data_IF_118827662917
#
_entry.id   IF_118827662917
#
_cell.length_a   1.000
_cell.length_b   1.000
_cell.length_c   1.000
_cell.angle_alpha   90.00
_cell.angle_beta   90.00
_cell.angle_gamma   90.00
#
_symmetry.space_group_name_H-M   'P 1'
#
loop_
_entity.id
_entity.type
_entity.pdbx_description
1 polymer ?
#
# COMPACT_ATOMS: atom_id res chain seq x y z
N UNK A 1 46.00 -57.94 23.23
CA UNK A 1 45.19 -56.99 24.41
C UNK A 1 45.62 -55.62 24.35
N UNK A 2 44.53 -54.98 24.11
CA UNK A 2 44.05 -53.57 23.84
C UNK A 2 44.76 -52.70 22.96
N UNK A 3 43.69 -52.53 22.39
CA UNK A 3 43.97 -51.32 21.43
C UNK A 3 43.23 -50.30 22.34
N UNK A 4 43.46 -49.09 22.66
CA UNK A 4 42.90 -47.94 23.48
C UNK A 4 42.14 -47.18 22.27
N UNK A 5 40.83 -47.17 22.35
CA UNK A 5 40.12 -46.42 21.82
C UNK A 5 40.10 -45.12 22.20
N UNK A 6 40.67 -44.08 21.70
CA UNK A 6 40.20 -42.47 21.68
C UNK A 6 39.01 -42.01 22.28
N UNK A 7 38.11 -41.93 22.92
CA UNK A 7 36.90 -41.53 22.78
C UNK A 7 37.07 -39.79 22.66
N UNK A 8 36.53 -39.36 21.41
CA UNK A 8 36.48 -38.04 20.84
C UNK A 8 35.68 -37.54 21.88
N UNK A 9 35.34 -36.85 22.89
CA UNK A 9 34.48 -36.41 23.59
C UNK A 9 34.70 -35.20 22.66
N UNK A 10 32.82 -34.78 22.56
CA UNK A 10 32.44 -33.34 21.90
C UNK A 10 32.64 -32.50 22.87
N UNK A 11 33.64 -31.58 22.00
CA UNK A 11 33.96 -30.39 23.12
C UNK A 11 32.86 -29.23 22.92
N UNK A 12 32.65 -29.28 24.05
CA UNK A 12 31.54 -28.40 24.83
C UNK A 12 31.35 -26.89 24.51
N UNK A 13 31.38 -26.59 23.06
CA UNK A 13 31.76 -25.15 22.79
C UNK A 13 31.19 -24.65 23.61
N UNK A 14 31.93 -23.49 24.21
CA UNK A 14 31.61 -22.01 24.48
C UNK A 14 31.55 -21.28 23.90
N UNK A 15 30.08 -21.20 22.86
CA UNK A 15 29.88 -20.59 21.76
C UNK A 15 28.47 -19.70 22.01
N UNK A 16 28.01 -19.23 23.30
CA UNK A 16 26.77 -18.88 23.67
C UNK A 16 26.72 -17.21 24.18
N UNK A 17 27.78 -16.63 24.19
CA UNK A 17 28.10 -15.08 24.25
C UNK A 17 28.09 -14.21 22.96
N UNK A 18 29.20 -14.90 22.23
CA UNK A 18 29.45 -14.72 20.81
C UNK A 18 28.22 -14.50 19.59
N UNK A 19 26.88 -14.90 20.12
CA UNK A 19 25.39 -15.40 19.20
C UNK A 19 24.68 -14.07 19.26
N UNK A 20 24.56 -13.75 20.66
CA UNK A 20 23.57 -12.67 21.19
C UNK A 20 23.59 -11.11 20.44
N UNK A 21 24.54 -10.28 19.75
CA UNK A 21 25.15 -9.26 19.45
C UNK A 21 24.56 -9.54 18.06
N UNK A 22 25.05 -10.60 17.56
CA UNK A 22 24.43 -10.89 15.93
C UNK A 22 22.79 -10.87 16.03
N UNK A 23 22.12 -11.64 16.95
CA UNK A 23 20.82 -11.64 16.70
C UNK A 23 20.17 -10.03 17.12
N UNK A 24 20.97 -8.84 17.94
CA UNK A 24 20.26 -7.96 18.16
C UNK A 24 20.64 -7.30 17.15
N UNK A 25 21.93 -7.72 16.60
CA UNK A 25 21.56 -6.47 15.22
C UNK A 25 20.39 -7.04 14.10
N UNK A 26 21.07 -8.26 13.97
CA UNK A 26 19.80 -8.97 12.85
C UNK A 26 18.26 -8.49 13.72
N UNK A 27 17.85 -8.46 14.69
CA UNK A 27 16.56 -7.72 14.77
C UNK A 27 16.43 -6.31 14.73
N UNK A 28 17.99 -5.68 15.18
CA UNK A 28 16.98 -4.00 15.01
C UNK A 28 17.07 -3.75 13.05
N UNK A 29 17.93 -4.57 12.34
CA UNK A 29 17.92 -4.79 11.00
C UNK A 29 16.18 -4.93 10.20
N UNK A 30 15.96 -5.76 11.17
CA UNK A 30 14.85 -6.12 10.58
C UNK A 30 13.60 -5.08 11.01
N UNK A 31 13.57 -4.45 12.47
CA UNK A 31 12.87 -3.55 12.17
C UNK A 31 12.70 -2.60 11.61
N UNK A 32 14.36 -1.51 11.56
CA UNK A 32 14.60 -0.62 10.85
C UNK A 32 13.83 -0.90 8.79
N UNK A 33 14.11 -2.06 8.55
CA UNK A 33 14.05 -2.32 7.37
C UNK A 33 12.14 -2.68 7.32
N UNK A 34 11.87 -3.05 8.15
CA UNK A 34 10.18 -3.33 8.08
C UNK A 34 9.26 -1.69 7.96
N UNK A 35 9.85 -0.70 8.97
CA UNK A 35 9.61 0.40 9.01
C UNK A 35 10.01 1.58 7.56
N UNK A 36 10.69 1.19 7.12
CA UNK A 36 11.51 1.95 5.65
C UNK A 36 10.68 1.12 4.58
N UNK A 37 9.83 0.01 4.79
CA UNK A 37 9.25 -0.54 3.76
C UNK A 37 8.38 0.16 2.82
N UNK A 38 7.50 0.45 3.42
CA UNK A 38 6.59 1.84 2.69
C UNK A 38 7.18 3.02 2.06
N UNK A 39 8.11 3.43 1.92
CA UNK A 39 9.03 4.10 1.25
C UNK A 39 9.61 3.48 -0.07
N UNK A 40 8.76 2.31 -0.68
CA UNK A 40 9.84 1.91 -1.73
C UNK A 40 9.28 2.55 -2.44
N UNK A 41 9.87 2.83 -3.84
CA UNK A 41 9.48 3.89 -5.11
C UNK A 41 8.97 3.12 -5.91
N UNK A 42 9.04 1.36 -6.31
CA UNK A 42 8.69 0.74 -7.57
C UNK A 42 8.73 -0.79 -7.01
N UNK A 43 8.70 -1.72 -7.54
CA UNK A 43 8.04 -2.98 -7.18
C UNK A 43 9.48 -3.44 -7.00
N UNK A 44 10.62 -3.31 -7.92
CA UNK A 44 12.38 -3.75 -7.73
C UNK A 44 12.81 -2.91 -6.45
N UNK A 45 12.63 -1.82 -5.83
CA UNK A 45 13.18 -1.36 -5.05
C UNK A 45 12.45 -2.25 -3.99
N UNK A 46 11.05 -2.43 -3.94
CA UNK A 46 10.35 -3.17 -2.69
C UNK A 46 10.35 -4.74 -2.48
N UNK A 47 11.01 -5.06 -3.73
CA UNK A 47 11.54 -6.37 -3.69
C UNK A 47 13.14 -6.67 -2.84
N UNK A 48 14.01 -5.81 -3.35
CA UNK A 48 15.10 -5.39 -2.24
C UNK A 48 15.25 -5.23 -1.25
N UNK A 49 14.35 -4.59 -0.72
CA UNK A 49 13.64 -4.32 0.78
C UNK A 49 13.27 -5.44 1.17
N UNK A 50 12.42 -6.45 1.12
CA UNK A 50 11.81 -7.28 1.45
C UNK A 50 12.55 -8.65 0.87
N UNK A 51 13.85 -8.75 0.10
CA UNK A 51 14.65 -9.76 0.63
C UNK A 51 15.83 -9.16 1.84
N UNK A 52 16.02 -8.03 2.31
CA UNK A 52 16.90 -7.77 2.75
C UNK A 52 16.16 -8.15 4.07
N UNK A 53 14.98 -7.75 4.36
CA UNK A 53 13.99 -7.98 5.50
C UNK A 53 13.82 -9.35 5.72
N UNK A 54 13.71 -10.33 4.40
CA UNK A 54 13.51 -11.64 4.57
C UNK A 54 15.08 -11.99 5.45
N UNK A 55 16.28 -11.66 4.81
CA UNK A 55 17.40 -12.01 5.19
C UNK A 55 17.60 -12.05 6.92
N UNK A 56 17.54 -10.78 7.38
CA UNK A 56 17.49 -10.72 9.20
C UNK A 56 16.35 -11.66 9.62
N UNK A 57 15.38 -11.96 9.18
CA UNK A 57 13.87 -13.12 10.22
C UNK A 57 15.06 -14.35 9.53
N UNK A 58 15.80 -14.56 8.36
CA UNK A 58 16.38 -15.52 8.34
C UNK A 58 17.42 -16.08 9.73
N UNK A 59 18.21 -15.13 9.92
CA UNK A 59 19.34 -15.39 10.82
C UNK A 59 18.50 -15.78 12.00
N UNK A 60 17.56 -15.17 12.35
CA UNK A 60 16.19 -15.27 13.84
C UNK A 60 16.10 -16.51 13.70
N UNK A 61 15.34 -17.17 12.14
CA UNK A 61 15.03 -18.11 12.47
C UNK A 61 15.78 -19.13 12.63
N UNK A 62 16.88 -19.18 11.80
CA UNK A 62 17.97 -20.20 12.38
C UNK A 62 18.44 -20.31 13.77
N UNK A 63 18.25 -19.45 14.40
CA UNK A 63 18.90 -18.92 15.86
C UNK A 63 17.70 -19.77 16.68
N UNK A 64 16.47 -20.02 16.34
CA UNK A 64 15.65 -20.91 16.96
C UNK A 64 15.20 -20.21 18.62
N UNK A 65 14.82 -20.95 19.74
CA UNK A 65 14.76 -20.39 20.51
C UNK A 65 15.79 -19.78 21.09
N UNK A 66 17.22 -19.17 21.00
CA UNK A 66 17.58 -17.93 21.26
C UNK A 66 17.26 -17.21 20.82
N UNK A 67 16.71 -17.12 19.64
CA UNK A 67 15.94 -15.49 18.99
C UNK A 67 14.82 -15.78 19.95
N UNK A 68 13.88 -16.41 20.46
CA UNK A 68 12.38 -16.17 21.31
C UNK A 68 13.26 -15.60 22.63
N UNK A 69 14.13 -15.90 23.26
CA UNK A 69 14.69 -15.46 24.34
C UNK A 69 15.08 -13.78 24.00
N UNK A 70 15.01 -13.33 23.20
CA UNK A 70 15.72 -11.93 22.57
C UNK A 70 14.21 -11.12 22.28
N UNK A 71 13.25 -11.95 21.52
CA UNK A 71 12.15 -11.18 21.35
C UNK A 71 11.56 -11.39 22.71
N UNK A 72 11.36 -12.30 23.40
CA UNK A 72 10.64 -11.84 24.71
C UNK A 72 11.28 -10.51 25.46
N UNK A 73 12.25 -10.66 25.75
CA UNK A 73 12.74 -8.75 25.83
C UNK A 73 12.40 -7.86 25.40
N UNK A 74 12.45 -8.07 24.07
CA UNK A 74 12.26 -6.95 22.99
C UNK A 74 10.81 -6.82 23.16
N UNK A 75 9.93 -8.05 22.82
CA UNK A 75 8.32 -7.81 23.11
C UNK A 75 7.93 -6.72 24.15
N UNK A 76 8.31 -6.42 25.55
CA UNK A 76 8.46 -5.34 25.84
C UNK A 76 8.76 -4.10 26.01
N UNK A 77 9.16 -3.76 25.08
CA UNK A 77 9.23 -2.25 24.44
C UNK A 77 7.88 -1.69 23.27
N UNK A 78 7.25 -2.63 23.15
CA UNK A 78 5.58 -2.41 22.51
C UNK A 78 5.97 -1.73 20.92
N UNK A 79 6.95 -2.68 20.17
CA UNK A 79 7.32 -2.22 19.21
C UNK A 79 6.48 -3.25 17.76
N UNK A 80 6.10 -2.61 16.63
CA UNK A 80 5.58 -2.85 15.79
C UNK A 80 6.17 -3.72 14.75
N UNK A 81 7.49 -3.46 14.55
CA UNK A 81 8.38 -4.20 13.89
C UNK A 81 8.69 -5.51 14.97
N UNK A 82 9.28 -5.49 15.91
CA UNK A 82 9.43 -6.43 16.73
C UNK A 82 8.22 -7.54 16.72
N UNK A 83 6.86 -6.86 17.23
CA UNK A 83 6.16 -7.57 16.90
C UNK A 83 5.86 -7.88 15.59
N UNK A 84 5.65 -7.65 14.75
CA UNK A 84 5.98 -8.55 13.11
C UNK A 84 6.94 -9.75 13.10
N UNK A 85 8.03 -9.20 13.33
CA UNK A 85 9.19 -10.58 13.66
C UNK A 85 8.72 -11.91 14.54
N UNK A 86 7.70 -11.00 15.70
CA UNK A 86 7.52 -12.21 16.45
C UNK A 86 6.62 -12.80 16.27
N UNK A 87 5.67 -12.44 15.22
CA UNK A 87 4.44 -13.12 14.48
C UNK A 87 4.61 -14.03 13.30
N UNK A 88 5.81 -13.67 13.02
CA UNK A 88 6.32 -14.20 11.63
C UNK A 88 6.93 -15.38 12.06
N UNK A 89 7.37 -15.70 13.03
CA UNK A 89 8.28 -17.03 13.36
C UNK A 89 7.52 -17.55 14.35
N UNK A 90 6.51 -16.72 15.05
CA UNK A 90 5.48 -17.90 15.47
C UNK A 90 4.35 -19.30 14.65
N UNK A 91 4.15 -18.18 13.70
CA UNK A 91 3.35 -18.93 12.55
C UNK A 91 4.38 -19.86 12.01
N UNK A 92 5.37 -19.60 11.09
CA UNK A 92 6.23 -20.65 10.68
C UNK A 92 6.54 -21.92 11.11
N UNK A 93 6.71 -21.21 12.63
CA UNK A 93 7.03 -22.38 13.76
C UNK A 93 6.16 -23.37 14.11
N UNK A 94 4.88 -22.58 13.46
CA UNK A 94 3.52 -23.12 14.01
C UNK A 94 3.40 -23.17 15.62
N UNK A 95 3.86 -22.24 16.48
CA UNK A 95 3.83 -22.10 17.79
C UNK A 95 2.78 -21.52 18.47
N UNK A 96 1.25 -21.65 18.58
CA UNK A 96 0.48 -21.61 18.78
C UNK A 96 0.14 -20.60 20.38
N UNK A 97 1.49 -21.05 21.45
CA UNK A 97 1.36 -20.50 22.35
C UNK A 97 1.93 -19.13 22.05
N UNK A 98 3.08 -19.08 21.57
CA UNK A 98 3.88 -17.79 21.25
C UNK A 98 2.54 -16.65 20.30
N UNK A 99 2.36 -17.36 19.72
CA UNK A 99 1.31 -16.69 18.70
C UNK A 99 0.15 -15.88 19.51
N UNK A 100 -0.61 -16.84 20.74
CA UNK A 100 -1.51 -16.45 21.50
C UNK A 100 -1.18 -15.19 22.44
N UNK A 101 0.24 -15.27 22.68
CA UNK A 101 0.98 -14.45 23.60
C UNK A 101 0.88 -13.19 22.92
N UNK A 102 1.38 -13.24 21.32
CA UNK A 102 1.22 -11.92 20.74
C UNK A 102 -0.22 -11.25 20.96
N UNK A 103 -0.53 -12.06 20.10
CA UNK A 103 -2.18 -11.50 20.03
C UNK A 103 -2.99 -10.86 20.89
N UNK A 104 -2.44 -11.17 22.11
CA UNK A 104 -3.43 -10.95 23.29
C UNK A 104 -2.06 -9.70 23.57
N UNK A 105 -1.06 -9.14 23.57
CA UNK A 105 -0.33 -8.12 23.54
C UNK A 105 -0.57 -7.19 22.92
N UNK A 106 -1.04 -7.42 21.39
CA UNK A 106 -1.63 -6.56 20.61
C UNK A 106 -3.19 -6.23 20.44
N UNK A 107 -3.93 -7.23 21.26
CA UNK A 107 -5.21 -7.12 21.36
C UNK A 107 -6.30 -5.83 21.63
N UNK A 108 -5.30 -4.44 22.06
CA UNK A 108 -5.74 -3.36 22.68
C UNK A 108 -4.74 -1.91 22.26
N UNK A 109 -4.06 -2.35 21.04
CA UNK A 109 -2.82 -1.69 20.93
C UNK A 109 -3.09 -1.67 19.07
N UNK A 110 -3.80 -0.58 18.32
CA UNK A 110 -3.71 -0.56 17.20
C UNK A 110 -2.06 -0.36 16.21
N UNK A 111 -1.32 0.26 17.24
CA UNK A 111 0.34 0.05 16.29
C UNK A 111 0.82 -1.19 16.39
N UNK A 112 0.58 -2.33 17.35
CA UNK A 112 0.79 -3.30 17.32
C UNK A 112 0.28 -4.50 16.71
N UNK A 113 -1.20 -4.18 16.48
CA UNK A 113 -2.16 -5.04 15.40
C UNK A 113 -1.55 -4.56 14.29
N UNK A 114 -0.90 -3.18 13.77
CA UNK A 114 -0.38 -3.28 12.57
C UNK A 114 0.46 -4.27 12.04
N UNK A 115 1.52 -4.43 13.34
CA UNK A 115 2.47 -5.17 12.98
C UNK A 115 2.29 -6.87 12.63
N UNK A 116 0.86 -7.01 13.49
CA UNK A 116 0.38 -8.66 13.66
C UNK A 116 -0.24 -8.87 11.73
N UNK A 117 -1.08 -7.57 11.56
CA UNK A 117 -1.31 -7.87 10.21
C UNK A 117 -0.69 -8.10 9.23
N UNK A 118 0.65 -6.73 9.36
CA UNK A 118 1.48 -7.26 8.53
C UNK A 118 2.06 -8.42 8.35
N UNK A 119 2.64 -9.21 9.32
CA UNK A 119 2.98 -10.13 9.14
C UNK A 119 2.39 -11.36 8.42
N UNK A 120 0.65 -11.19 9.22
CA UNK A 120 0.00 -12.01 8.12
C UNK A 120 -0.81 -11.95 6.76
N UNK A 121 0.03 -11.00 6.68
CA UNK A 121 0.25 -10.64 4.78
C UNK A 121 1.60 -11.24 4.61
N UNK A 122 2.40 -11.60 5.14
CA UNK A 122 3.89 -11.68 5.25
C UNK A 122 3.85 -12.91 5.04
N UNK A 123 3.55 -14.22 6.09
CA UNK A 123 3.22 -15.68 6.19
C UNK A 123 2.73 -15.98 4.56
N UNK A 124 3.33 -17.23 4.08
CA UNK A 124 2.42 -17.28 3.11
C UNK A 124 0.85 -18.26 3.43
N UNK A 125 0.13 -18.39 2.41
CA UNK A 125 -1.12 -18.51 2.39
C UNK A 125 -1.20 -20.18 3.05
N UNK A 126 -0.27 -21.19 2.92
CA UNK A 126 -0.60 -22.39 3.42
C UNK A 126 -0.05 -22.61 4.93
N UNK A 127 0.52 -21.69 5.58
CA UNK A 127 0.51 -21.79 6.83
C UNK A 127 -0.79 -20.75 7.36
N UNK A 128 -0.91 -19.56 7.23
CA UNK A 128 -1.94 -19.12 7.48
C UNK A 128 -3.34 -19.55 7.34
N UNK A 129 -3.87 -19.87 6.18
CA UNK A 129 -5.17 -20.43 5.83
C UNK A 129 -5.24 -21.27 6.95
N UNK A 130 -5.08 -22.46 7.37
CA UNK A 130 -5.84 -23.10 8.50
C UNK A 130 -6.01 -22.82 9.75
N UNK A 131 -5.73 -21.17 10.17
CA UNK A 131 -5.92 -20.28 11.35
C UNK A 131 -7.40 -20.12 10.76
N UNK A 132 -8.03 -19.48 10.10
CA UNK A 132 -8.81 -18.65 9.22
C UNK A 132 -9.94 -19.49 10.23
N UNK A 133 -10.89 -20.42 10.51
CA UNK A 133 -11.56 -21.28 11.33
C UNK A 133 -11.74 -20.79 12.89
N UNK A 134 -10.77 -20.61 13.05
CA UNK A 134 -10.47 -20.41 14.42
C UNK A 134 -10.56 -18.49 15.07
N UNK A 135 -9.93 -18.06 13.83
CA UNK A 135 -10.23 -16.65 13.50
C UNK A 135 -11.67 -16.40 13.67
N UNK A 136 -12.01 -16.63 12.86
CA UNK A 136 -13.55 -16.40 12.33
C UNK A 136 -14.56 -16.86 13.53
N UNK A 137 -14.05 -18.00 14.50
CA UNK A 137 -15.18 -18.61 15.38
C UNK A 137 -14.95 -17.76 16.81
N UNK A 138 -13.56 -17.17 17.16
CA UNK A 138 -12.94 -16.51 18.41
C UNK A 138 -13.94 -15.41 19.11
N UNK A 139 -14.76 -15.43 18.34
CA UNK A 139 -15.72 -13.68 19.03
C UNK A 139 -15.11 -12.56 19.21
N UNK A 140 -13.78 -12.59 18.87
CA UNK A 140 -13.07 -11.59 19.61
C UNK A 140 -12.72 -10.53 17.97
N UNK A 141 -13.22 -9.53 18.04
CA UNK A 141 -13.30 -8.77 16.85
C UNK A 141 -11.61 -8.14 16.13
N UNK A 142 -10.98 -8.47 16.74
CA UNK A 142 -9.46 -7.97 16.63
C UNK A 142 -9.38 -9.55 15.49
N UNK A 143 -9.48 -10.89 16.11
CA UNK A 143 -9.20 -12.21 16.04
C UNK A 143 -9.72 -12.31 14.29
N UNK A 144 -10.92 -11.88 14.49
CA UNK A 144 -12.04 -11.64 13.02
C UNK A 144 -11.79 -11.14 12.24
N UNK A 145 -11.16 -9.46 12.25
CA UNK A 145 -10.28 -8.60 11.48
C UNK A 145 -9.33 -9.14 10.84
N UNK A 146 -8.49 -9.91 11.58
CA UNK A 146 -7.02 -11.05 11.22
C UNK A 146 -8.17 -12.03 10.11
N UNK A 147 -9.01 -13.18 10.47
CA UNK A 147 -9.88 -13.13 8.96
C UNK A 147 -10.19 -13.18 8.42
N UNK A 148 -11.13 -11.80 8.37
CA UNK A 148 -11.22 -10.38 6.91
C UNK A 148 -10.19 -10.13 6.59
N UNK A 149 -8.82 -10.08 6.92
CA UNK A 149 -7.63 -9.39 6.26
C UNK A 149 -7.08 -10.33 5.51
N UNK A 150 -6.72 -11.87 6.01
CA UNK A 150 -6.63 -13.20 5.51
C UNK A 150 -7.44 -13.62 4.08
N UNK A 151 -8.55 -13.29 4.24
CA UNK A 151 -9.03 -13.57 3.28
C UNK A 151 -9.06 -12.65 2.08
N UNK A 152 -8.58 -11.63 2.20
CA UNK A 152 -8.98 -10.12 1.22
C UNK A 152 -7.36 -10.58 1.19
N UNK A 153 -5.95 -10.89 1.51
CA UNK A 153 -4.93 -11.00 1.39
C UNK A 153 -4.41 -11.81 0.49
N UNK A 154 -5.56 -13.20 0.43
CA UNK A 154 -4.75 -14.68 -0.20
C UNK A 154 -5.75 -14.81 -1.14
N UNK A 155 -6.93 -13.70 -1.51
CA UNK A 155 -7.27 -13.72 -2.55
C UNK A 155 -8.63 -15.47 -2.44
N UNK A 156 -9.15 -15.40 -1.09
CA UNK A 156 -9.97 -17.04 -0.69
C UNK A 156 -11.79 -16.00 -0.29
N UNK A 157 -11.90 -16.83 -1.27
CA UNK A 157 -13.64 -16.64 -1.74
C UNK A 157 -14.53 -16.98 -0.55
N UNK A 158 -15.01 -16.15 0.43
CA UNK A 158 -15.88 -16.49 1.72
C UNK A 158 -17.11 -15.92 2.27
N UNK A 159 -17.98 -15.44 0.76
CA UNK A 159 -19.08 -14.91 0.70
C UNK A 159 -20.45 -14.89 2.05
N UNK A 160 -20.29 -16.33 2.91
CA UNK A 160 -20.70 -16.04 3.90
C UNK A 160 -20.17 -15.17 5.23
N UNK A 161 -19.35 -15.57 5.17
CA UNK A 161 -18.61 -14.40 6.09
C UNK A 161 -18.87 -12.96 5.95
N UNK A 162 -18.29 -12.66 4.56
CA UNK A 162 -18.56 -11.63 3.89
C UNK A 162 -19.50 -10.84 4.10
N UNK A 163 -20.88 -11.66 3.91
CA UNK A 163 -22.67 -11.31 4.41
C UNK A 163 -22.12 -11.02 5.91
N UNK A 164 -21.55 -11.93 6.62
CA UNK A 164 -21.72 -11.11 8.34
C UNK A 164 -20.87 -10.21 8.26
N UNK A 165 -19.94 -10.15 7.75
CA UNK A 165 -18.96 -8.98 8.19
C UNK A 165 -19.78 -7.65 7.81
N UNK A 166 -19.88 -7.66 6.76
CA UNK A 166 -20.63 -6.35 5.92
C UNK A 166 -22.13 -5.98 6.81
N UNK A 167 -22.71 -6.62 7.02
CA UNK A 167 -24.13 -6.37 8.05
C UNK A 167 -23.80 -6.29 9.74
N UNK A 168 -22.47 -6.56 10.32
CA UNK A 168 -22.08 -6.49 11.09
C UNK A 168 -22.55 -5.55 12.17
N UNK A 169 -22.39 -5.09 13.27
CA UNK A 169 -22.94 -4.01 14.38
C UNK A 169 -21.45 -3.40 14.52
N UNK A 170 -20.74 -3.73 14.82
CA UNK A 170 -19.45 -2.90 14.74
C UNK A 170 -18.66 -2.67 13.72
N UNK A 171 -18.62 -1.34 13.74
CA UNK A 171 -17.65 -0.67 12.72
C UNK A 171 -16.31 -1.30 12.08
N UNK A 172 -15.45 -1.23 12.83
CA UNK A 172 -14.75 -1.84 12.51
C UNK A 172 -14.66 -3.17 11.47
N UNK A 173 -15.56 -4.09 11.78
CA UNK A 173 -15.72 -5.29 10.83
C UNK A 173 -16.49 -5.33 9.81
N UNK A 174 -17.63 -4.22 9.95
CA UNK A 174 -18.33 -3.63 9.18
C UNK A 174 -17.25 -2.84 8.15
N UNK A 175 -16.30 -1.92 8.30
CA UNK A 175 -15.50 -1.43 7.26
C UNK A 175 -14.56 -2.68 6.50
N UNK A 176 -14.22 -2.82 7.56
CA UNK A 176 -12.69 -4.61 7.01
C UNK A 176 -14.26 -5.42 6.02
N UNK A 177 -14.88 -6.03 5.99
CA UNK A 177 -16.00 -6.60 5.25
C UNK A 177 -16.29 -6.41 3.85
N UNK A 178 -17.12 -4.51 4.37
CA UNK A 178 -17.20 -4.01 2.92
C UNK A 178 -15.79 -3.88 1.96
N UNK A 179 -14.66 -3.26 2.56
CA UNK A 179 -13.42 -3.13 1.79
C UNK A 179 -12.85 -4.79 1.45
N UNK A 180 -12.89 -5.83 2.34
CA UNK A 180 -12.77 -6.89 1.80
C UNK A 180 -13.41 -7.93 0.64
N UNK A 181 -14.72 -7.29 0.93
CA UNK A 181 -15.70 -7.81 -0.54
C UNK A 181 -15.70 -6.94 -1.85
N UNK A 182 -15.35 -5.95 -1.50
CA UNK A 182 -15.14 -5.26 -2.81
C UNK A 182 -14.03 -5.20 -3.60
N UNK A 183 -13.06 -5.04 -2.97
CA UNK A 183 -11.42 -5.71 -3.01
C UNK A 183 -11.49 -7.08 -3.78
N UNK A 184 -12.29 -8.15 -3.44
CA UNK A 184 -12.06 -9.74 -3.57
C UNK A 184 -12.85 -9.69 -4.91
N UNK A 185 -13.70 -8.86 -5.30
CA UNK A 185 -14.73 -9.16 -6.30
C UNK A 185 -16.05 -9.55 -6.00
N UNK A 186 -16.32 -10.05 -4.76
CA UNK A 186 -17.70 -10.32 -4.33
C UNK A 186 -18.94 -9.91 -4.89
N UNK A 187 -19.07 -10.01 -6.02
CA UNK A 187 -20.57 -9.28 -6.64
C UNK A 187 -21.58 -9.46 -6.14
N UNK A 188 -21.73 -10.66 -5.35
CA UNK A 188 -22.92 -11.08 -5.04
C UNK A 188 -23.53 -9.89 -3.75
N UNK A 189 -22.68 -9.38 -3.40
CA UNK A 189 -22.66 -9.00 -1.82
C UNK A 189 -23.16 -6.90 -2.52
N UNK A 190 -22.94 -6.58 -3.66
CA UNK A 190 -23.48 -5.60 -3.60
C UNK A 190 -24.81 -5.10 -3.47
N UNK A 191 -25.79 -5.94 -3.56
CA UNK A 191 -27.14 -5.15 -2.70
C UNK A 191 -26.64 -4.49 -1.64
N UNK A 192 -25.65 -5.22 -0.51
CA UNK A 192 -24.94 -5.11 0.71
C UNK A 192 -24.63 -3.81 1.44
N UNK A 193 -23.40 -3.87 -0.21
CA UNK A 193 -22.72 -2.47 0.19
C UNK A 193 -23.59 -1.33 -0.44
N UNK A 194 -24.38 -1.58 -1.45
CA UNK A 194 -25.30 -0.18 -1.40
C UNK A 194 -26.26 0.10 -0.23
N UNK A 195 -26.54 -0.39 0.48
CA UNK A 195 -27.53 -0.65 1.66
C UNK A 195 -26.49 0.25 2.67
N UNK A 196 -25.44 -0.67 3.30
CA UNK A 196 -24.48 0.94 3.83
C UNK A 196 -23.82 1.55 3.69
N UNK A 197 -24.41 2.55 2.26
CA UNK A 197 -23.89 3.62 2.01
C UNK A 197 -25.09 4.73 2.77
N UNK A 198 -25.94 4.07 3.50
CA UNK A 198 -26.91 4.91 4.63
C UNK A 198 -26.28 5.33 5.31
N UNK A 199 -25.31 4.75 6.18
CA UNK A 199 -24.58 4.59 7.31
C UNK A 199 -24.66 6.34 7.62
N UNK A 200 -24.68 6.23 9.11
CA UNK A 200 -24.68 7.24 9.53
C UNK A 200 -22.71 8.05 9.82
N UNK A 201 -21.99 7.00 9.66
CA UNK A 201 -20.45 7.25 9.81
C UNK A 201 -19.54 7.06 8.78
N UNK A 202 -19.40 8.00 8.55
CA UNK A 202 -18.29 8.70 7.52
C UNK A 202 -17.15 7.33 7.18
N UNK A 203 -16.81 6.40 7.88
CA UNK A 203 -15.33 5.64 7.53
C UNK A 203 -16.65 4.27 7.09
N UNK A 204 -17.81 4.03 7.87
CA UNK A 204 -18.88 2.89 6.58
C UNK A 204 -19.35 3.72 5.44
N UNK A 205 -19.63 5.14 5.53
CA UNK A 205 -19.83 5.37 3.92
C UNK A 205 -18.92 5.18 3.30
N UNK A 206 -17.47 5.64 2.98
CA UNK A 206 -16.43 5.50 2.40
C UNK A 206 -16.29 3.88 1.85
N UNK A 207 -16.06 2.87 2.94
CA UNK A 207 -15.78 1.87 2.51
C UNK A 207 -17.12 1.22 1.99
N UNK A 208 -18.22 1.01 2.08
CA UNK A 208 -19.77 1.06 1.28
C UNK A 208 -19.32 1.63 -0.15
N UNK A 209 -18.99 2.83 -0.32
CA UNK A 209 -19.02 3.24 -1.76
C UNK A 209 -17.94 2.96 -2.68
N UNK A 210 -16.68 2.88 -2.06
CA UNK A 210 -15.39 2.20 -2.48
C UNK A 210 -15.71 0.33 -2.92
N UNK A 211 -16.72 -0.35 -1.85
CA UNK A 211 -16.98 -1.49 -2.01
C UNK A 211 -17.90 -1.27 -3.36
N UNK A 212 -18.69 -1.13 -3.24
CA UNK A 212 -19.97 -0.92 -4.39
C UNK A 212 -18.92 -0.22 -5.97
N UNK A 213 -18.55 0.49 -5.86
CA UNK A 213 -17.50 1.30 -6.98
C UNK A 213 -17.18 -0.26 -7.76
N UNK A 214 -15.84 -0.80 -7.01
CA UNK A 214 -14.94 -1.65 -7.40
C UNK A 214 -16.02 -2.79 -7.84
N UNK A 215 -16.94 -3.39 -7.22
CA UNK A 215 -18.37 -4.62 -8.14
C UNK A 215 -18.55 -3.44 -9.00
N UNK A 216 -18.62 -2.19 -9.48
CA UNK A 216 -18.57 -2.27 -10.73
C UNK A 216 -20.41 -1.05 -10.88
N UNK A 217 -20.87 -0.98 -9.51
CA UNK A 217 -21.87 0.05 -9.63
C UNK A 217 -21.34 1.58 -9.33
N UNK A 218 -21.72 2.34 -10.33
CA UNK A 218 -21.00 3.74 -10.47
C UNK A 218 -21.81 4.49 -10.33
N UNK A 219 -22.97 4.35 -9.85
CA UNK A 219 -24.07 5.85 -9.98
C UNK A 219 -24.14 6.52 -8.43
N UNK A 220 -24.69 5.40 -7.78
CA UNK A 220 -25.07 5.85 -6.07
C UNK A 220 -23.35 5.90 -5.47
N UNK A 221 -22.36 5.04 -5.62
CA UNK A 221 -21.22 5.01 -4.98
C UNK A 221 -20.46 6.38 -5.68
N UNK A 222 -20.69 6.56 -6.37
CA UNK A 222 -19.66 7.76 -7.26
C UNK A 222 -20.28 9.42 -6.48
N UNK A 223 -21.44 9.79 -6.36
CA UNK A 223 -22.55 10.53 -5.61
C UNK A 223 -22.23 10.22 -3.87
N UNK A 224 -21.97 9.14 -3.58
CA UNK A 224 -21.35 9.29 -2.21
C UNK A 224 -19.76 9.76 -2.32
N UNK A 225 -19.53 9.30 -3.04
CA UNK A 225 -17.62 9.84 -2.73
C UNK A 225 -17.65 11.15 -3.53
N UNK A 226 -17.80 11.42 -4.17
CA UNK A 226 -17.93 13.09 -4.34
C UNK A 226 -19.16 13.86 -3.22
N UNK A 227 -19.54 13.61 -2.53
CA UNK A 227 -20.02 14.05 -1.04
C UNK A 227 -18.91 13.92 0.00
N UNK A 228 -18.04 12.95 0.10
CA UNK A 228 -17.38 12.91 1.17
C UNK A 228 -16.05 13.74 1.11
N UNK A 229 -15.78 14.05 -0.32
CA UNK A 229 -14.47 15.17 -0.95
C UNK A 229 -15.04 16.29 -0.32
N UNK A 230 -16.43 16.64 -0.38
CA UNK A 230 -17.08 18.15 -0.14
C UNK A 230 -16.26 17.88 1.55
N UNK A 231 -16.61 17.31 2.54
CA UNK A 231 -16.52 17.53 3.64
C UNK A 231 -15.04 17.74 4.78
N UNK A 232 -14.13 18.03 4.38
CA UNK A 232 -12.60 17.71 4.66
C UNK A 232 -12.71 16.24 5.85
N UNK A 233 -12.90 15.67 5.20
CA UNK A 233 -12.81 14.11 6.29
C UNK A 233 -11.54 13.56 5.96
N UNK A 234 -11.22 12.60 6.67
CA UNK A 234 -10.12 11.84 6.38
C UNK A 234 -10.09 11.23 5.00
N UNK A 235 -11.17 10.70 4.53
CA UNK A 235 -11.46 10.01 3.03
C UNK A 235 -11.41 10.74 1.74
N UNK A 236 -10.94 12.24 1.89
CA UNK A 236 -10.92 12.75 1.06
C UNK A 236 -9.84 12.52 -0.22
N UNK A 237 -8.44 12.17 0.28
CA UNK A 237 -7.61 12.00 -0.55
C UNK A 237 -7.58 11.11 -1.22
N UNK A 238 -8.77 9.75 -0.55
CA UNK A 238 -8.70 8.09 -1.27
C UNK A 238 -10.02 8.53 -2.27
N UNK A 239 -11.71 9.04 -1.51
CA UNK A 239 -12.26 9.20 -2.43
C UNK A 239 -11.90 10.12 -3.98
N UNK A 240 -10.97 11.13 -4.11
CA UNK A 240 -10.72 11.45 -5.19
C UNK A 240 -9.79 10.63 -6.28
N UNK A 241 -8.68 9.93 -5.59
CA UNK A 241 -8.09 8.80 -6.38
C UNK A 241 -9.15 7.97 -6.83
N UNK A 242 -10.51 7.30 -6.27
CA UNK A 242 -11.29 6.47 -6.39
C UNK A 242 -12.35 7.35 -8.24
N UNK A 243 -12.70 8.52 -7.95
CA UNK A 243 -12.90 9.90 -8.58
C UNK A 243 -12.55 9.75 -9.86
N UNK A 244 -10.78 10.15 -9.62
CA UNK A 244 -10.32 10.79 -10.83
C UNK A 244 -10.15 9.28 -11.77
N UNK A 245 -10.21 7.87 -11.07
CA UNK A 245 -9.95 6.35 -11.95
C UNK A 245 -11.64 6.11 -12.65
N UNK A 246 -12.52 6.58 -11.79
CA UNK A 246 -13.73 5.79 -12.00
C UNK A 246 -14.84 7.16 -12.68
N UNK A 247 -14.65 8.39 -12.63
CA UNK A 247 -16.06 9.25 -12.88
C UNK A 247 -15.55 9.25 -14.82
N UNK A 248 -16.56 9.16 -15.36
CA UNK A 248 -16.27 9.56 -17.10
C UNK A 248 -15.75 11.11 -17.11
N UNK A 249 -14.98 10.96 -18.22
CA UNK A 249 -13.87 12.07 -18.10
C UNK A 249 -15.11 13.49 -18.14
N UNK A 250 -15.99 13.07 -19.40
CA UNK A 250 -16.50 14.41 -19.40
C UNK A 250 -17.34 14.76 -18.35
N UNK A 251 -17.54 14.12 -17.12
CA UNK A 251 -18.03 14.09 -16.04
C UNK A 251 -16.87 15.16 -15.34
N UNK A 252 -15.57 14.26 -15.14
CA UNK A 252 -14.46 14.89 -14.27
C UNK A 252 -14.11 16.54 -14.70
N UNK A 253 -14.24 16.93 -16.18
CA UNK A 253 -14.06 18.27 -16.47
C UNK A 253 -14.72 19.38 -15.43
N UNK A 254 -16.44 18.44 -15.15
CA UNK A 254 -16.94 19.33 -14.47
C UNK A 254 -16.64 19.54 -13.04
N UNK A 255 -16.54 17.81 -12.28
CA UNK A 255 -16.05 17.66 -11.23
C UNK A 255 -14.82 18.67 -10.35
N UNK A 256 -13.62 18.05 -11.21
CA UNK A 256 -12.24 19.61 -11.09
C UNK A 256 -12.76 21.18 -11.15
N UNK A 257 -13.67 21.40 -11.72
CA UNK A 257 -13.84 22.91 -11.75
C UNK A 257 -14.84 23.34 -10.41
N UNK A 258 -15.56 22.11 -9.99
CA UNK A 258 -16.43 22.16 -8.73
C UNK A 258 -15.41 21.84 -7.10
N UNK A 259 -14.57 20.83 -7.50
CA UNK A 259 -13.25 21.31 -6.87
C UNK A 259 -12.57 22.07 -6.10
N UNK A 260 -12.21 22.90 -7.49
CA UNK A 260 -11.62 24.25 -7.04
C UNK A 260 -12.44 25.20 -6.31
N UNK A 261 -13.76 25.25 -6.23
CA UNK A 261 -14.04 26.29 -5.68
C UNK A 261 -14.71 25.92 -4.37
N UNK A 262 -14.14 24.29 -3.97
CA UNK A 262 -14.12 24.37 -2.30
C UNK A 262 -12.94 23.74 -1.39
N UNK A 263 -11.82 22.88 -2.46
CA UNK A 263 -10.59 23.11 -2.49
C UNK A 263 -9.55 24.62 -2.72
N UNK A 264 -9.19 24.68 -1.32
CA UNK A 264 -7.68 25.82 -1.65
C UNK A 264 -6.36 25.14 -1.55
N UNK A 265 -6.32 23.43 -1.35
CA UNK A 265 -5.62 22.59 -1.47
C UNK A 265 -5.20 22.23 -3.08
N UNK A 266 -4.17 23.16 -3.61
CA UNK A 266 -3.55 23.31 -5.03
C UNK A 266 -3.08 21.76 -5.34
N UNK A 267 -2.17 21.58 -4.73
CA UNK A 267 -1.51 20.17 -4.48
C UNK A 267 -2.49 18.97 -4.34
N UNK A 268 -3.78 18.98 -4.21
CA UNK A 268 -3.97 18.04 -4.34
C UNK A 268 -5.24 18.16 -5.56
N UNK A 269 -5.32 19.41 -6.17
CA UNK A 269 -5.95 19.24 -7.61
C UNK A 269 -4.32 18.76 -8.71
N UNK A 270 -3.44 19.38 -8.30
CA UNK A 270 -2.36 18.70 -9.40
C UNK A 270 -1.90 17.27 -9.51
N UNK A 271 -2.76 16.43 -8.20
CA UNK A 271 -2.35 14.86 -7.92
C UNK A 271 -3.63 14.31 -8.90
N UNK A 272 -5.23 14.63 -8.87
CA UNK A 272 -6.30 14.46 -9.08
C UNK A 272 -6.17 14.74 -10.55
N UNK A 273 -5.26 15.57 -11.18
CA UNK A 273 -5.43 15.92 -12.74
C UNK A 273 -4.07 15.09 -13.27
N UNK A 274 -3.17 14.44 -12.76
CA UNK A 274 -2.51 13.80 -13.13
C UNK A 274 -3.02 12.01 -12.88
N UNK A 275 -3.88 11.87 -11.80
CA UNK A 275 -4.75 10.37 -11.85
C UNK A 275 -5.62 10.26 -12.71
N UNK A 276 -6.11 11.32 -13.20
CA UNK A 276 -7.09 11.62 -14.34
C UNK A 276 -6.79 10.99 -15.81
N UNK A 277 -5.07 11.26 -16.21
CA UNK A 277 -5.04 10.90 -17.38
C UNK A 277 -5.20 11.53 -18.49
N UNK A 278 -6.39 12.83 -18.30
CA UNK A 278 -6.66 13.45 -19.09
C UNK A 278 -5.83 14.57 -20.09
N UNK A 279 -4.95 14.53 -20.93
CA UNK A 279 -4.34 15.50 -21.87
C UNK A 279 -4.45 16.83 -21.82
N UNK A 280 -5.81 16.98 -21.81
CA UNK A 280 -6.16 18.46 -21.48
C UNK A 280 -5.40 19.18 -20.71
N UNK A 281 -5.27 18.27 -19.39
CA UNK A 281 -5.03 18.93 -18.06
C UNK A 281 -2.98 19.82 -18.51
N UNK A 282 -2.59 18.75 -19.25
CA UNK A 282 -1.08 19.29 -19.21
C UNK A 282 -0.67 20.52 -19.25
N UNK A 283 -1.31 21.30 -20.68
CA UNK A 283 -0.76 23.07 -20.50
C UNK A 283 -1.27 23.37 -18.98
N UNK A 284 -2.00 23.02 -18.66
CA UNK A 284 -1.99 24.22 -16.90
C UNK A 284 -1.26 23.24 -16.09
N UNK A 285 -0.74 22.21 -15.98
CA UNK A 285 -0.13 21.58 -15.29
C UNK A 285 1.64 22.38 -15.63
N UNK A 286 2.06 22.56 -16.88
CA UNK A 286 3.00 23.38 -17.40
C UNK A 286 3.21 24.57 -17.04
N UNK A 287 2.23 24.91 -16.92
CA UNK A 287 2.15 26.90 -15.87
C UNK A 287 1.91 26.35 -14.14
N UNK A 288 1.48 25.88 -13.45
CA UNK A 288 1.89 25.65 -12.39
C UNK A 288 3.56 24.82 -12.11
N UNK A 289 3.81 24.58 -13.19
CA UNK A 289 5.73 24.62 -12.62
C UNK A 289 5.96 25.88 -12.41
N UNK A 290 5.59 26.74 -12.58
CA UNK A 290 6.50 28.53 -12.33
C UNK A 290 6.34 28.38 -10.70
N UNK A 291 5.53 28.00 -9.85
CA UNK A 291 5.15 27.72 -8.72
C UNK A 291 6.13 26.92 -8.11
N UNK A 292 7.31 26.62 -7.42
CA UNK A 292 8.22 26.59 -6.66
C UNK A 292 7.26 24.94 -5.81
N UNK A 293 6.28 25.61 -4.73
CA UNK A 293 5.65 24.55 -4.15
C UNK A 293 5.14 23.57 -4.88
N UNK A 294 4.61 23.66 -6.22
CA UNK A 294 4.08 22.82 -7.12
C UNK A 294 4.67 22.23 -7.81
N UNK A 295 5.84 22.68 -8.55
CA UNK A 295 6.81 22.13 -9.71
C UNK A 295 7.09 21.08 -9.72
N UNK A 296 7.38 20.21 -8.61
CA UNK A 296 7.60 19.12 -8.92
C UNK A 296 6.75 17.69 -8.87
N UNK A 297 5.61 18.42 -8.01
CA UNK A 297 4.12 17.63 -8.30
C UNK A 297 3.86 17.76 -9.65
N UNK A 298 3.85 18.75 -10.20
CA UNK A 298 2.96 19.13 -11.46
C UNK A 298 4.09 18.34 -12.03
N UNK A 299 5.34 18.04 -12.60
CA UNK A 299 6.28 17.39 -13.24
C UNK A 299 5.58 16.06 -13.38
N UNK A 300 5.37 15.77 -11.98
CA UNK A 300 5.24 14.51 -11.80
C UNK A 300 4.06 13.50 -12.13
N UNK A 301 2.89 14.60 -11.92
CA UNK A 301 1.50 14.32 -12.97
C UNK A 301 1.75 14.34 -14.49
N UNK A 302 2.74 15.65 -14.97
CA UNK A 302 2.83 15.43 -16.54
C UNK A 302 3.35 13.51 -16.82
N UNK A 303 4.43 13.74 -15.91
CA UNK A 303 4.94 12.21 -16.39
C UNK A 303 3.90 11.03 -15.92
N UNK A 304 3.45 11.22 -15.19
CA UNK A 304 2.13 10.32 -15.01
C UNK A 304 1.33 9.90 -16.14
N UNK A 305 0.61 11.09 -16.64
CA UNK A 305 0.10 11.10 -18.03
C UNK A 305 0.76 11.44 -19.30
N UNK A 306 1.87 11.63 -19.20
CA UNK A 306 2.45 11.27 -20.73
C UNK A 306 4.30 10.20 -20.79
N UNK A 307 3.86 9.09 -19.47
CA UNK A 307 5.34 8.50 -19.50
C UNK A 307 7.07 8.74 -19.73
N UNK A 308 6.62 10.36 -19.38
CA UNK A 308 8.25 10.71 -19.83
C UNK A 308 8.90 10.18 -18.64
N UNK A 309 9.60 10.24 -18.46
CA UNK A 309 10.83 10.11 -17.31
C UNK A 309 12.02 11.23 -17.79
N UNK A 310 12.02 12.16 -16.53
CA UNK A 310 12.76 13.62 -16.79
C UNK A 310 14.44 13.18 -17.08
N UNK A 311 14.62 12.29 -15.64
CA UNK A 311 16.17 11.88 -15.52
C UNK A 311 16.52 11.35 -16.88
N UNK A 312 16.02 10.34 -17.41
CA UNK A 312 16.47 9.42 -18.69
C UNK A 312 16.57 10.46 -19.95
N UNK A 313 15.49 11.60 -19.54
CA UNK A 313 14.90 12.66 -20.84
C UNK A 313 16.25 13.87 -20.94
N UNK A 314 17.07 13.71 -19.77
CA UNK A 314 17.64 15.13 -19.15
C UNK A 314 16.72 16.57 -19.31
N UNK A 315 15.22 16.43 -18.86
CA UNK A 315 14.87 17.38 -18.48
C UNK A 315 14.68 17.84 -16.62
N UNK A 316 15.24 16.99 -16.04
CA UNK A 316 15.78 17.69 -14.64
C UNK A 316 16.60 19.03 -14.53
N UNK A 317 16.43 19.58 -13.80
CA UNK A 317 17.07 20.92 -13.44
C UNK A 317 17.63 20.60 -12.12
N UNK A 318 18.55 22.09 -11.51
CA UNK A 318 18.88 22.00 -10.37
C UNK A 318 17.63 22.56 -9.67
N UNK A 319 17.77 22.02 -8.08
CA UNK A 319 16.87 23.26 -7.27
C UNK A 319 17.15 24.23 -7.23
N UNK A 320 15.60 25.14 -7.45
CA UNK A 320 16.00 26.65 -6.91
C UNK A 320 17.13 27.85 -5.54
N UNK A 321 18.35 28.47 -6.08
CA UNK A 321 18.96 28.53 -5.30
C UNK A 321 18.56 28.91 -3.46
N UNK A 322 17.19 29.48 -3.91
CA UNK A 322 16.35 30.05 -2.47
C UNK A 322 15.42 29.20 -1.91
N UNK A 323 15.43 27.90 -2.72
CA UNK A 323 14.67 26.79 -1.94
C UNK A 323 15.27 26.37 -0.52
N UNK A 324 14.31 26.27 0.77
CA UNK A 324 14.49 25.52 1.99
C UNK A 324 13.82 24.79 1.98
N UNK A 325 14.22 23.36 1.96
CA UNK A 325 13.85 22.17 1.92
C UNK A 325 13.82 21.66 3.41
N UNK A 326 12.35 21.81 4.15
CA UNK A 326 12.18 20.75 5.39
C UNK A 326 13.49 21.10 6.24
N UNK A 327 13.59 20.66 7.83
CA UNK A 327 14.12 20.83 8.48
C UNK A 327 15.38 20.70 8.46
N UNK A 328 16.33 22.04 8.46
CA UNK A 328 17.87 22.03 8.31
C UNK A 328 18.23 21.33 9.67
N UNK A 329 19.17 20.96 10.03
CA UNK A 329 20.01 21.09 11.42
C UNK A 329 20.66 22.33 12.45
N UNK A 330 19.50 22.96 12.13
CA UNK A 330 19.99 23.65 13.13
C UNK A 330 18.69 23.54 14.40
N UNK A 331 19.31 23.63 15.81
CA UNK A 331 18.42 22.87 16.47
C UNK A 331 17.10 24.69 17.03
N UNK A 332 17.15 25.68 16.31
CA UNK A 332 16.82 26.89 17.10
C UNK A 332 15.64 26.97 15.61
N UNK A 333 15.68 26.05 14.71
CA UNK A 333 14.56 26.40 13.26
C UNK A 333 13.33 24.91 13.97
N UNK A 334 12.49 26.19 13.91
CA UNK A 334 11.21 25.79 14.08
C UNK A 334 10.23 24.43 13.40
N UNK A 335 10.89 24.76 11.79
CA UNK A 335 10.21 24.30 10.82
C UNK A 335 10.36 22.37 10.82
N UNK A 336 9.72 21.44 11.61
CA UNK A 336 10.30 20.26 11.36
C UNK A 336 9.37 19.31 10.04
N UNK A 337 9.04 19.92 9.05
CA UNK A 337 8.16 19.40 8.10
C UNK A 337 9.07 18.82 7.23
N UNK A 338 9.04 17.52 7.12
CA UNK A 338 9.47 16.95 5.67
C UNK A 338 9.07 17.15 4.52
N UNK A 339 10.18 17.98 3.53
CA UNK A 339 9.80 17.77 2.58
C UNK A 339 8.56 16.74 1.82
N UNK A 340 7.67 17.25 1.53
CA UNK A 340 6.40 15.92 0.56
C UNK A 340 7.19 15.57 -0.79
N UNK A 341 8.15 16.15 -1.47
CA UNK A 341 8.31 15.96 -2.85
C UNK A 341 9.84 15.68 -3.00
N UNK A 342 10.51 15.07 -1.90
CA UNK A 342 11.96 15.19 -1.84
C UNK A 342 12.61 14.28 -2.73
N UNK A 343 11.62 12.85 -2.94
CA UNK A 343 12.02 11.88 -3.73
C UNK A 343 11.43 12.32 -5.61
N UNK A 344 10.90 13.41 -5.48
CA UNK A 344 10.56 14.32 -7.06
C UNK A 344 11.89 15.16 -7.90
N UNK A 345 12.05 14.51 -9.30
CA UNK A 345 13.00 15.30 -9.54
C UNK A 345 12.59 16.88 -9.67
N UNK A 346 13.82 18.09 -9.71
CA UNK A 346 13.31 19.20 -10.19
C UNK A 346 12.70 19.02 -11.63
N UNK A 347 11.68 19.61 -12.38
CA UNK A 347 11.95 19.70 -13.63
C UNK A 347 12.48 21.06 -14.33
N UNK A 348 13.34 20.58 -15.63
CA UNK A 348 13.44 21.99 -16.71
C UNK A 348 12.12 21.83 -17.23
N UNK A 349 10.98 22.97 -16.93
CA UNK A 349 9.81 23.66 -17.23
C UNK A 349 9.79 23.65 -19.08
N UNK A 350 11.19 24.92 -19.23
CA UNK A 350 11.14 24.74 -20.34
C UNK A 350 11.24 23.91 -21.69
N UNK A 351 12.09 22.90 -21.10
CA UNK A 351 12.38 21.47 -22.45
C UNK A 351 11.16 20.87 -21.92
N UNK A 352 10.26 20.58 -20.80
CA UNK A 352 8.82 20.22 -21.29
C UNK A 352 7.74 21.17 -21.74
N UNK A 353 7.77 21.93 -21.88
CA UNK A 353 7.12 22.76 -22.52
C UNK A 353 6.99 22.63 -24.14
N UNK A 354 8.84 22.32 -24.32
CA UNK A 354 8.95 22.20 -26.21
C UNK A 354 8.53 21.44 -26.46
N UNK A 355 9.08 19.83 -25.53
CA UNK A 355 9.09 18.51 -25.84
C UNK A 355 6.75 18.40 -25.85
N UNK A 356 6.17 18.85 -24.80
CA UNK A 356 5.09 18.89 -25.08
C UNK A 356 4.08 19.86 -26.65
N UNK A 357 4.94 20.86 -26.80
CA UNK A 357 4.87 20.88 -27.82
C UNK A 357 4.71 20.30 -29.56
N UNK A 358 6.06 19.07 -29.55
CA UNK A 358 6.50 18.85 -30.59
C UNK A 358 5.91 17.20 -30.26
N UNK A 359 5.12 16.75 -29.19
CA UNK A 359 4.99 15.19 -28.93
C UNK A 359 3.29 15.25 -28.92
N UNK A 360 2.61 16.38 -28.14
CA UNK A 360 1.42 16.81 -27.64
C UNK A 360 0.43 16.19 -28.52
N UNK A 361 0.38 15.99 -29.94
CA UNK A 361 -0.40 15.66 -30.78
C UNK A 361 -0.54 14.32 -31.01
N UNK A 362 0.19 13.50 -30.29
CA UNK A 362 0.28 11.62 -30.19
C UNK A 362 -1.22 11.34 -29.10
N UNK A 363 -0.90 12.76 -28.14
CA UNK A 363 -2.24 12.48 -26.98
C UNK A 363 -3.63 13.18 -27.39
N UNK A 364 -4.93 12.24 -27.37
CA UNK A 364 -6.08 12.65 -27.59
C UNK A 364 -6.75 13.66 -26.57
N UNK A 365 -7.30 14.45 -26.49
CA UNK A 365 -7.96 14.74 -25.11
C UNK A 365 -9.45 14.15 -25.78
N UNK A 366 -10.13 13.76 -24.11
CA UNK A 366 -11.09 12.86 -23.76
C UNK A 366 -10.32 11.37 -23.66
N UNK A 367 -9.44 11.18 -23.77
CA UNK A 367 -9.07 9.51 -23.60
C UNK A 367 -8.15 9.64 -22.54
N UNK A 368 -8.06 8.69 -21.64
CA UNK A 368 -7.14 8.51 -20.40
C UNK A 368 -6.05 7.57 -20.96
N UNK A 369 -4.88 8.43 -20.35
CA UNK A 369 -3.78 7.77 -20.67
C UNK A 369 -3.14 7.44 -19.23
N UNK A 370 -2.48 6.34 -19.26
CA UNK A 370 -1.34 6.34 -17.74
C UNK A 370 0.36 6.37 -19.04
N UNK A 371 1.48 6.45 -18.37
CA UNK A 371 2.22 6.19 -18.42
C UNK A 371 2.64 6.64 -19.80
N UNK A 372 2.19 7.26 -20.51
CA UNK A 372 2.41 7.97 -22.57
C UNK A 372 1.53 6.39 -23.09
N UNK A 373 0.37 5.32 -22.46
CA UNK A 373 -0.59 4.79 -23.45
C UNK A 373 -1.86 5.02 -22.91
N UNK A 374 -2.66 4.72 -23.59
CA UNK A 374 -3.78 4.32 -23.32
C UNK A 374 -4.43 3.17 -22.58
N UNK A 375 -5.00 3.50 -21.75
CA UNK A 375 -5.77 2.66 -20.65
C UNK A 375 -6.32 1.10 -21.07
N UNK A 376 -5.84 0.05 -21.14
CA UNK A 376 -6.01 -1.32 -21.26
C UNK A 376 -5.30 -2.41 -20.28
N UNK A 377 -5.81 -3.64 -20.63
CA UNK A 377 -5.33 -4.85 -19.51
C UNK A 377 -4.20 -4.86 -19.47
N UNK A 378 -3.49 -5.01 -20.87
CA UNK A 378 -1.64 -5.48 -20.97
C UNK A 378 -1.01 -4.46 -20.99
N UNK A 379 -1.45 -3.09 -20.40
CA UNK A 379 -0.74 -1.75 -20.79
C UNK A 379 -0.48 -1.54 -18.77
N UNK A 380 -1.81 -2.00 -18.05
CA UNK A 380 -1.80 -1.63 -16.67
C UNK A 380 -1.03 -2.94 -16.52
N UNK A 381 -0.79 -4.39 -16.55
CA UNK A 381 0.04 -5.54 -15.85
C UNK A 381 1.35 -4.68 -16.39
N UNK A 382 2.00 -3.95 -17.33
CA UNK A 382 3.07 -3.41 -17.85
C UNK A 382 3.74 -2.47 -16.55
N UNK A 383 2.41 -1.48 -15.93
CA UNK A 383 2.36 -0.18 -15.29
C UNK A 383 2.89 -0.62 -13.86
N UNK A 384 2.05 -2.12 -13.49
CA UNK A 384 1.95 -3.05 -12.37
C UNK A 384 3.71 -3.29 -11.97
N UNK A 385 4.74 -3.51 -13.06
CA UNK A 385 5.78 -4.43 -12.90
C UNK A 385 6.65 -3.55 -12.83
N UNK A 386 6.54 -2.11 -13.66
CA UNK A 386 7.88 -1.14 -13.95
C UNK A 386 7.28 0.07 -13.21
N UNK A 387 6.32 0.57 -13.04
CA UNK A 387 5.64 2.19 -12.79
C UNK A 387 6.15 2.21 -11.11
N UNK A 388 6.20 3.52 -10.81
CA UNK A 388 5.87 3.75 -9.49
C UNK A 388 4.64 3.10 -8.62
N UNK A 389 4.56 3.51 -7.02
CA UNK A 389 4.27 2.84 -6.40
C UNK A 389 2.66 3.43 -6.51
N UNK A 390 2.78 4.78 -6.80
CA UNK A 390 1.66 5.43 -6.94
C UNK A 390 0.86 5.53 -8.45
N UNK A 391 2.07 5.33 -9.28
CA UNK A 391 1.45 4.52 -10.46
C UNK A 391 1.03 3.50 -11.08
N UNK A 392 1.31 2.42 -9.87
CA UNK A 392 0.93 0.98 -10.12
C UNK A 392 -0.34 1.24 -8.94
N UNK A 393 -0.53 1.63 -7.66
CA UNK A 393 -1.70 1.87 -7.14
C UNK A 393 -3.22 1.79 -8.43
N UNK A 394 -3.05 3.27 -9.43
CA UNK A 394 -3.57 3.83 -10.30
C UNK A 394 -3.73 2.41 -11.45
N UNK A 395 -2.97 1.79 -11.52
CA UNK A 395 -3.21 0.96 -12.88
C UNK A 395 -4.06 -0.45 -12.01
N UNK A 396 -3.77 -0.68 -10.83
CA UNK A 396 -4.61 -1.74 -9.98
C UNK A 396 -6.30 -1.56 -10.45
N UNK A 397 -6.59 -0.26 -10.10
CA UNK A 397 -7.84 0.15 -10.01
C UNK A 397 -8.40 0.15 -11.60
N UNK A 398 -7.45 0.65 -12.12
CA UNK A 398 -7.87 0.45 -13.63
C UNK A 398 -8.20 -0.96 -14.56
N UNK A 399 -7.22 -1.64 -13.86
CA UNK A 399 -7.62 -3.38 -14.16
C UNK A 399 -9.20 -3.94 -13.30
N UNK A 400 -9.54 -3.00 -12.20
CA UNK A 400 -10.43 -3.58 -11.57
C UNK A 400 -11.71 -3.68 -11.97
N UNK A 401 -11.84 -1.88 -12.65
CA UNK A 401 -12.76 -1.31 -13.88
C UNK A 401 -12.94 -2.25 -15.08
N UNK A 402 -11.68 -2.19 -15.42
CA UNK A 402 -12.10 -3.43 -16.58
C UNK A 402 -12.83 -4.92 -16.38
N UNK A 403 -12.78 -5.10 -14.77
CA UNK A 403 -12.85 -6.53 -14.14
C UNK A 403 -13.39 -6.74 -13.21
N UNK A 404 -14.91 -6.07 -12.99
CA UNK A 404 -15.11 -5.83 -11.54
C UNK A 404 -14.98 -7.20 -10.52
N UNK A 405 -14.96 -8.57 -11.16
CA UNK A 405 -15.56 -9.77 -10.95
C UNK A 405 -13.89 -10.24 -10.40
N UNK A 406 -12.88 -9.75 -10.81
CA UNK A 406 -11.78 -10.01 -10.91
C UNK A 406 -11.10 -9.21 -9.44
N UNK A 407 -10.41 -10.01 -8.92
CA UNK A 407 -9.66 -9.12 -7.36
C UNK A 407 -8.57 -8.07 -7.53
N UNK A 408 -8.16 -7.08 -6.91
CA UNK A 408 -8.02 -5.98 -7.01
C UNK A 408 -6.33 -6.49 -6.86
N UNK A 409 -5.67 -5.71 -7.70
CA UNK A 409 -4.30 -6.37 -7.48
C UNK A 409 -3.14 -5.84 -6.09
N UNK A 410 -3.06 -6.31 -5.42
CA UNK A 410 -2.60 -5.76 -4.24
C UNK A 410 -0.64 -5.17 -4.19
N UNK A 411 -0.75 -3.94 -4.22
CA UNK A 411 0.46 -3.25 -4.61
C UNK A 411 1.35 -3.25 -3.31
N UNK A 412 0.38 -3.32 -2.20
CA UNK A 412 1.33 -3.30 -0.71
C UNK A 412 1.67 -4.45 -0.28
N UNK A 413 1.04 -5.86 -1.13
CA UNK A 413 1.88 -7.04 -0.86
C UNK A 413 3.37 -7.06 -0.67
N UNK A 414 3.75 -8.04 0.18
CA UNK A 414 5.12 -8.86 -0.11
C UNK A 414 5.66 -8.57 -1.58
N UNK A 415 6.35 -8.66 -2.39
CA UNK A 415 7.03 -8.15 -3.25
C UNK A 415 6.92 -9.98 -3.99
N UNK A 416 7.08 -10.56 -3.65
CA UNK A 416 7.38 -12.28 -3.94
C UNK A 416 5.89 -12.62 -4.62
N UNK A 417 4.82 -12.30 -3.51
CA UNK A 417 3.43 -12.22 -4.08
C UNK A 417 3.09 -11.43 -5.07
N UNK A 418 3.47 -10.26 -5.26
CA UNK A 418 3.61 -9.21 -6.11
C UNK A 418 3.51 -9.60 -7.59
N UNK A 419 4.57 -10.82 -7.67
CA UNK A 419 5.47 -10.72 -8.77
C UNK A 419 4.09 -12.33 -9.12
N UNK A 420 4.59 -13.37 -8.23
CA UNK A 420 3.70 -14.67 -8.71
C UNK A 420 2.46 -14.07 -9.43
N UNK A 421 1.73 -13.15 -8.47
CA UNK A 421 0.24 -12.72 -9.20
C UNK A 421 0.28 -12.30 -10.57
N UNK A 422 1.38 -11.42 -10.55
CA UNK A 422 1.57 -10.97 -11.55
C UNK A 422 2.06 -11.82 -13.17
N UNK A 423 2.96 -12.87 -13.08
CA UNK A 423 3.14 -14.26 -13.66
C UNK A 423 1.86 -14.86 -13.75
N UNK A 424 0.68 -14.67 -12.75
CA UNK A 424 -0.47 -15.52 -13.33
C UNK A 424 -1.36 -14.72 -14.10
N UNK A 425 -1.14 -13.22 -13.95
CA UNK A 425 -2.15 -12.63 -14.90
C UNK A 425 -1.94 -12.45 -16.39
N UNK A 426 -0.39 -12.60 -17.07
CA UNK A 426 -0.08 -12.57 -17.81
C UNK A 426 -0.09 -13.93 -18.63
N UNK A 427 -0.73 -14.62 -18.21
CA UNK A 427 -0.80 -16.15 -18.36
C UNK A 427 -2.18 -16.32 -18.89
N UNK A 428 -3.07 -15.76 -18.25
CA UNK A 428 -4.70 -15.75 -18.27
C UNK A 428 -5.22 -14.84 -19.36
#
# INVERSE_FOLDING_TARGET
MGAQAEHLTPAETSTQPALAPVLEEYLAGAQLLFEQRDGAVNLGDLRGRDLQLDACIDGLRIAGNNAWKLLESALAAADSGVVFVATVLALESKHTVRLKQILALAETDTTLQFGVRQAFSWVPEPITRPLLPHLMASGNTFYQGLGLHLYHQHHIHADTHLEWAITHAGTDIRDAGLTTAGELGATTLLPGCLQALQSEQHSTRFAAARAALLLGENTHSLSALQSLVAGNTPYQAKALTLLAVFLPLEAAQSFLTRLRGYTRNKRLLVRVAGDLGDPVNIPALLRLMADPELTRLAAYAVSCITGLDLIENNMDAAPPEDFAAGPNDDPEDENVESDPDEELPWPDRDKLVQWWEHNGSTFKPGTRYQMGRQINHHHCLDVLQFGSQAQRSIAALHLKKLDPAAPLFLTEAPAWRQQARLAQLHHS
#
